data_IF_877016784923
#
_entry.id   IF_877016784923
#
_cell.length_a   1.000
_cell.length_b   1.000
_cell.length_c   1.000
_cell.angle_alpha   90.00
_cell.angle_beta   90.00
_cell.angle_gamma   90.00
#
_symmetry.space_group_name_H-M   'P 1'
#
loop_
_entity.id
_entity.type
_entity.pdbx_description
1 polymer ?
#
# COMPACT_ATOMS: atom_id res chain seq x y z
N UNK A 1 14.88 31.45 -9.52
CA UNK A 1 14.54 30.19 -10.74
C UNK A 1 14.66 28.83 -9.93
N UNK A 2 16.34 28.71 -9.10
CA UNK A 2 16.50 27.82 -8.96
C UNK A 2 15.76 26.59 -7.72
N UNK A 3 15.48 27.64 -7.27
CA UNK A 3 14.35 27.09 -5.85
C UNK A 3 13.02 26.53 -6.43
N UNK A 4 12.76 27.10 -7.33
CA UNK A 4 11.12 27.19 -8.39
C UNK A 4 11.41 25.84 -9.13
N UNK A 5 12.03 25.72 -9.57
CA UNK A 5 12.78 24.27 -10.07
C UNK A 5 12.95 23.17 -9.49
N UNK A 6 13.58 22.88 -8.54
CA UNK A 6 13.63 22.33 -7.21
C UNK A 6 12.02 21.67 -6.68
N UNK A 7 11.84 23.13 -6.61
CA UNK A 7 9.98 23.03 -5.60
C UNK A 7 9.32 21.96 -6.81
N UNK A 8 9.60 22.48 -7.86
CA UNK A 8 8.51 21.18 -9.07
C UNK A 8 8.99 20.19 -8.89
N UNK A 9 10.06 19.50 -9.26
CA UNK A 9 10.54 18.66 -8.87
C UNK A 9 10.50 17.99 -7.94
N UNK A 10 10.35 18.23 -6.80
CA UNK A 10 9.87 17.69 -5.64
C UNK A 10 8.58 17.45 -5.53
N UNK A 11 7.76 18.26 -6.10
CA UNK A 11 6.16 17.75 -6.19
C UNK A 11 5.56 16.61 -7.01
N UNK A 12 6.79 16.72 -8.27
CA UNK A 12 6.16 15.51 -9.44
C UNK A 12 6.68 14.61 -8.80
N UNK A 13 7.75 14.20 -8.16
CA UNK A 13 8.05 12.97 -7.78
C UNK A 13 7.46 12.52 -6.19
N UNK A 14 6.89 13.22 -5.18
CA UNK A 14 5.76 13.09 -4.63
C UNK A 14 4.65 12.48 -4.71
N UNK A 15 3.98 13.15 -6.02
CA UNK A 15 2.44 12.98 -6.50
C UNK A 15 2.98 11.71 -6.98
N UNK A 16 4.12 11.01 -7.53
CA UNK A 16 4.37 9.54 -8.19
C UNK A 16 4.41 8.82 -7.10
N UNK A 17 4.85 8.99 -5.95
CA UNK A 17 5.78 7.99 -4.78
C UNK A 17 4.17 7.63 -4.18
N UNK A 18 3.07 9.06 -4.49
CA UNK A 18 1.82 8.91 -3.76
C UNK A 18 0.68 7.98 -4.07
N UNK A 19 1.13 8.12 -5.92
CA UNK A 19 0.47 7.13 -6.73
C UNK A 19 0.75 5.86 -6.52
N UNK A 20 2.02 5.63 -6.89
CA UNK A 20 2.60 4.20 -6.36
C UNK A 20 2.00 3.20 -5.67
N UNK A 21 2.03 4.23 -4.42
CA UNK A 21 1.88 3.42 -2.70
C UNK A 21 0.25 3.51 -2.91
N UNK A 22 -0.82 4.51 -3.34
CA UNK A 22 -2.13 3.94 -3.54
C UNK A 22 -2.84 2.84 -4.12
N UNK A 23 -1.42 2.69 -5.36
CA UNK A 23 -1.84 1.74 -5.92
C UNK A 23 -1.43 0.09 -5.44
N UNK A 24 -0.81 0.00 -4.47
CA UNK A 24 0.37 -1.55 -4.24
C UNK A 24 -0.72 -1.42 -2.87
N UNK A 25 -1.17 -0.15 -2.58
CA UNK A 25 -2.51 -0.25 -1.30
C UNK A 25 -3.38 -1.10 -1.66
N UNK A 26 -4.22 -0.84 -2.85
CA UNK A 26 -5.51 -1.51 -3.31
C UNK A 26 -5.27 -2.70 -4.34
N UNK A 27 -4.21 -2.98 -4.36
CA UNK A 27 -3.95 -4.58 -4.65
C UNK A 27 -4.04 -5.21 -3.61
N UNK A 28 -2.98 -4.92 -2.56
CA UNK A 28 -2.69 -5.48 -0.94
C UNK A 28 -3.90 -5.80 -0.14
N UNK A 29 -5.13 -4.21 -0.78
CA UNK A 29 -6.33 -4.92 -0.05
C UNK A 29 -6.93 -5.96 -0.71
N UNK A 30 -6.93 -5.95 -2.04
CA UNK A 30 -7.88 -7.14 -2.58
C UNK A 30 -7.20 -8.40 -2.14
N UNK A 31 -5.59 -8.47 -2.45
CA UNK A 31 -4.76 -9.50 -2.04
C UNK A 31 -5.68 -9.99 -1.09
N UNK A 32 -5.48 -9.75 0.26
CA UNK A 32 -6.08 -9.41 1.81
C UNK A 32 -7.35 -10.28 1.30
N UNK A 33 -7.86 -9.57 0.92
CA UNK A 33 -9.65 -10.49 1.11
C UNK A 33 -9.63 -11.94 -0.04
N UNK A 34 -9.16 -12.20 -0.75
CA UNK A 34 -8.46 -13.33 -1.46
C UNK A 34 -7.78 -14.46 -0.69
N UNK A 35 -6.56 -14.00 0.18
CA UNK A 35 -6.49 -14.68 1.24
C UNK A 35 -7.33 -15.35 2.10
N UNK A 36 -7.76 -13.97 2.72
CA UNK A 36 -9.26 -14.64 3.77
C UNK A 36 -10.53 -15.39 3.64
N UNK A 37 -10.95 -15.30 1.81
CA UNK A 37 -11.65 -16.28 1.29
C UNK A 37 -11.11 -17.28 1.16
N UNK A 38 -9.35 -18.10 0.75
CA UNK A 38 -9.28 -19.50 0.70
C UNK A 38 -9.02 -20.07 1.87
N UNK A 39 -8.36 -19.64 3.37
CA UNK A 39 -8.04 -19.50 4.59
C UNK A 39 -9.81 -20.26 5.05
N UNK A 40 -10.87 -19.68 4.44
CA UNK A 40 -12.34 -20.04 4.84
C UNK A 40 -12.95 -20.73 3.15
N UNK A 41 -12.00 -21.44 2.98
CA UNK A 41 -12.85 -21.67 1.58
C UNK A 41 -14.23 -22.33 1.64
N UNK A 42 -14.69 -22.82 2.68
CA UNK A 42 -15.74 -24.00 2.63
C UNK A 42 -17.16 -23.18 2.88
N UNK A 43 -16.70 -22.16 3.78
CA UNK A 43 -18.13 -21.25 4.31
C UNK A 43 -18.03 -20.35 2.56
N UNK A 44 -17.01 -19.90 2.37
CA UNK A 44 -17.42 -18.93 1.07
C UNK A 44 -18.12 -19.55 0.01
N UNK A 45 -17.75 -21.13 -0.40
CA UNK A 45 -18.02 -21.53 -1.50
C UNK A 45 -19.97 -22.22 -1.26
N UNK A 46 -20.06 -22.40 0.03
CA UNK A 46 -21.34 -22.57 0.69
C UNK A 46 -22.38 -21.27 0.76
N UNK A 47 -21.72 -20.16 0.85
CA UNK A 47 -22.52 -18.73 0.37
C UNK A 47 -22.65 -18.39 -0.53
N UNK A 48 -21.85 -18.87 -1.30
CA UNK A 48 -21.90 -18.37 -3.03
C UNK A 48 -22.89 -19.85 -3.59
N UNK A 49 -22.97 -20.93 -3.22
CA UNK A 49 -23.77 -21.99 -3.60
C UNK A 49 -25.15 -21.61 -2.67
N UNK A 50 -25.30 -20.86 -1.74
CA UNK A 50 -26.37 -20.69 -1.38
C UNK A 50 -27.17 -19.55 -1.73
N UNK A 51 -26.42 -18.12 -2.30
CA UNK A 51 -27.23 -17.36 -2.81
C UNK A 51 -28.00 -17.32 -4.23
N UNK A 52 -28.69 -16.32 -4.11
CA UNK A 52 -29.43 -16.57 -5.72
C UNK A 52 -29.21 -15.74 -6.77
N UNK A 53 -28.28 -14.61 -6.58
CA UNK A 53 -27.68 -13.64 -7.05
C UNK A 53 -26.28 -13.07 -6.74
N UNK A 54 -25.21 -12.66 -7.50
CA UNK A 54 -24.05 -12.43 -7.42
C UNK A 54 -23.80 -10.88 -5.92
N UNK A 55 -25.44 -9.93 -5.75
CA UNK A 55 -25.60 -9.14 -5.18
C UNK A 55 -26.07 -9.79 -3.47
N UNK A 56 -26.43 -10.88 -3.37
CA UNK A 56 -26.53 -11.36 -2.22
C UNK A 56 -25.12 -12.02 -1.68
N UNK A 57 -24.77 -12.80 -2.74
CA UNK A 57 -23.32 -13.35 -2.33
C UNK A 57 -22.43 -12.32 -1.49
N UNK A 58 -22.68 -11.07 -2.46
CA UNK A 58 -21.28 -10.32 -1.93
C UNK A 58 -21.99 -9.67 -0.81
N UNK A 59 -23.26 -9.54 -0.63
CA UNK A 59 -23.55 -9.37 0.92
C UNK A 59 -23.38 -9.99 1.95
N UNK A 60 -23.07 -11.04 1.85
CA UNK A 60 -23.18 -11.92 3.02
C UNK A 60 -21.67 -12.53 3.13
N UNK A 61 -20.78 -12.03 1.98
CA UNK A 61 -19.66 -12.35 2.20
C UNK A 61 -19.09 -11.07 3.04
N UNK A 62 -19.23 -9.96 2.46
CA UNK A 62 -18.98 -9.02 3.62
C UNK A 62 -19.40 -8.55 4.86
N UNK A 63 -20.43 -9.29 5.58
CA UNK A 63 -21.23 -9.40 6.74
C UNK A 63 -20.57 -10.54 7.35
N UNK A 64 -19.97 -11.68 6.92
CA UNK A 64 -19.64 -12.63 7.54
C UNK A 64 -18.40 -12.76 8.01
N UNK A 65 -17.46 -12.22 6.88
CA UNK A 65 -15.71 -11.75 6.89
C UNK A 65 -15.32 -10.19 7.19
N UNK A 66 -16.54 -9.34 7.24
CA UNK A 66 -15.83 -8.15 7.19
C UNK A 66 -15.07 -7.97 6.42
N UNK A 67 -15.91 -7.40 5.15
CA UNK A 67 -14.84 -7.54 3.68
C UNK A 67 -15.50 -6.15 3.10
N UNK A 68 -14.65 -6.02 2.45
CA UNK A 68 -14.86 -4.58 1.20
C UNK A 68 -15.75 -4.74 0.56
N UNK A 69 -16.32 -4.09 -0.50
CA UNK A 69 -17.24 -4.52 -1.52
C UNK A 69 -16.36 -4.81 -2.53
N UNK A 70 -15.15 -4.07 -3.00
CA UNK A 70 -14.17 -4.25 -4.00
C UNK A 70 -13.71 -6.04 -3.73
N UNK A 71 -13.17 -6.50 -2.13
CA UNK A 71 -12.62 -7.54 -1.62
C UNK A 71 -13.74 -8.62 -2.35
N UNK A 72 -14.74 -8.05 -2.07
CA UNK A 72 -16.15 -9.06 -1.82
C UNK A 72 -16.34 -9.29 -3.66
N UNK A 73 -16.57 -8.41 -4.59
CA UNK A 73 -16.65 -8.87 -5.91
C UNK A 73 -15.32 -9.19 -6.69
N UNK A 74 -13.63 -9.30 -5.98
CA UNK A 74 -12.94 -10.10 -6.26
C UNK A 74 -12.89 -11.76 -6.00
N UNK A 75 -13.84 -11.54 -5.17
CA UNK A 75 -13.71 -13.28 -4.41
C UNK A 75 -14.81 -14.36 -5.39
N UNK A 76 -15.81 -12.76 -5.93
CA UNK A 76 -16.54 -13.72 -6.36
C UNK A 76 -16.54 -14.02 -7.92
N UNK A 77 -15.54 -13.32 -8.35
CA UNK A 77 -15.04 -13.25 -9.92
C UNK A 77 -13.77 -14.42 -9.54
N UNK A 78 -13.32 -14.60 -8.35
CA UNK A 78 -12.16 -16.16 -9.25
C UNK A 78 -12.66 -17.05 -9.16
N UNK A 79 -12.09 -17.37 -10.36
CA UNK A 79 -12.66 -18.98 -10.65
C UNK A 79 -12.60 -20.15 -9.82
N UNK A 80 -12.90 -20.86 -9.89
CA UNK A 80 -12.66 -22.22 -8.86
C UNK A 80 -11.37 -23.01 -9.32
N UNK A 81 -10.82 -22.66 -10.35
CA UNK A 81 -9.52 -23.29 -10.06
C UNK A 81 -8.55 -22.33 -9.56
N UNK A 82 -8.50 -21.65 -9.70
CA UNK A 82 -8.21 -20.39 -8.46
C UNK A 82 -7.68 -21.02 -7.42
N UNK A 83 -7.91 -21.52 -6.88
CA UNK A 83 -8.29 -22.09 -5.29
C UNK A 83 -7.70 -23.45 -5.63
N UNK A 84 -6.65 -23.49 -6.17
CA UNK A 84 -5.08 -24.71 -5.84
C UNK A 84 -4.88 -24.80 -5.17
N UNK A 85 -3.71 -24.84 -4.48
CA UNK A 85 -2.77 -24.86 -3.09
C UNK A 85 -1.71 -23.95 -4.44
N UNK A 86 -1.29 -24.32 -5.20
CA UNK A 86 -0.21 -23.81 -5.84
C UNK A 86 -0.92 -22.00 -6.03
N UNK A 87 -2.37 -21.98 -6.59
CA UNK A 87 -2.57 -20.26 -6.67
C UNK A 87 -2.82 -19.71 -5.05
N UNK A 88 -2.67 -20.58 -4.20
CA UNK A 88 -2.68 -19.72 -2.85
C UNK A 88 -0.84 -19.41 -2.27
N UNK A 89 -0.33 -19.97 -2.91
CA UNK A 89 1.02 -19.90 -2.75
C UNK A 89 1.70 -18.46 -3.44
N UNK A 90 1.23 -18.26 -4.69
CA UNK A 90 1.38 -17.31 -5.42
C UNK A 90 0.71 -16.24 -4.77
N UNK A 91 -0.28 -16.03 -4.27
CA UNK A 91 -1.36 -14.84 -4.00
C UNK A 91 -0.03 -14.56 -2.34
N UNK A 92 0.24 -15.37 -1.87
CA UNK A 92 0.99 -15.00 -0.47
C UNK A 92 2.60 -14.56 -0.71
N UNK A 93 3.26 -15.31 -2.31
CA UNK A 93 4.09 -14.28 -2.15
C UNK A 93 3.95 -12.75 -3.25
N UNK A 94 2.98 -12.77 -3.95
CA UNK A 94 2.62 -11.42 -4.16
C UNK A 94 2.34 -10.91 -3.61
N UNK A 95 1.31 -11.14 -2.20
CA UNK A 95 0.74 -9.73 -1.17
C UNK A 95 2.42 -9.58 0.20
N UNK A 96 3.20 -10.76 0.00
CA UNK A 96 4.48 -10.49 0.71
C UNK A 96 5.02 -9.36 0.43
N UNK A 97 5.33 -9.42 -1.15
CA UNK A 97 6.24 -8.75 -2.12
C UNK A 97 5.37 -7.22 -2.06
N UNK A 98 4.32 -7.13 -2.15
CA UNK A 98 3.86 -5.79 -2.21
C UNK A 98 3.63 -5.19 -0.90
N UNK A 99 3.48 -5.80 0.37
CA UNK A 99 4.02 -5.34 1.82
C UNK A 99 5.29 -4.88 1.45
N UNK A 100 5.66 -5.83 1.52
CA UNK A 100 7.36 -4.96 0.94
C UNK A 100 7.63 -3.97 0.60
N UNK A 101 7.08 -3.38 -0.91
CA UNK A 101 7.51 -2.32 -1.37
C UNK A 101 6.67 -1.15 -1.39
N UNK A 102 5.02 -1.60 -0.15
CA UNK A 102 4.90 -0.49 0.67
C UNK A 102 5.68 0.28 1.48
N UNK A 103 6.10 -0.73 2.12
CA UNK A 103 7.41 -0.05 3.12
C UNK A 103 8.34 0.54 2.65
N UNK A 104 8.88 0.13 1.63
CA UNK A 104 9.90 0.62 1.04
C UNK A 104 9.57 2.06 0.72
N UNK A 105 8.57 2.19 -0.16
CA UNK A 105 7.51 3.72 -0.70
C UNK A 105 7.60 4.39 0.80
N UNK A 106 7.04 3.79 2.26
CA UNK A 106 6.15 4.77 3.04
C UNK A 106 7.43 5.31 3.25
N UNK A 107 9.45 4.66 3.61
CA UNK A 107 10.35 4.92 4.43
C UNK A 107 10.82 6.08 3.40
N UNK A 108 10.68 5.76 2.15
CA UNK A 108 11.61 6.85 1.17
C UNK A 108 10.07 8.15 1.01
N UNK A 109 9.10 8.04 1.44
CA UNK A 109 8.55 9.38 1.81
C UNK A 109 8.56 9.80 3.04
N UNK A 110 9.04 9.14 4.34
CA UNK A 110 9.60 9.87 5.39
C UNK A 110 10.83 10.15 5.14
N UNK A 111 11.63 9.91 4.54
CA UNK A 111 13.04 10.13 4.46
C UNK A 111 13.00 11.84 3.57
N UNK A 112 12.34 11.70 2.96
CA UNK A 112 11.70 12.45 1.79
C UNK A 112 11.49 14.12 3.08
N UNK A 113 10.66 13.50 3.71
CA UNK A 113 10.32 14.42 4.54
C UNK A 113 10.84 14.84 5.58
N UNK A 114 12.10 14.05 5.71
CA UNK A 114 12.65 14.37 6.90
C UNK A 114 14.02 15.52 6.68
N UNK A 115 14.24 14.96 5.16
CA UNK A 115 15.15 16.00 4.30
C UNK A 115 14.65 17.18 4.13
N UNK A 116 13.68 17.39 3.84
CA UNK A 116 13.15 18.83 3.69
C UNK A 116 13.12 19.73 4.84
N UNK A 117 12.79 18.79 6.23
CA UNK A 117 12.43 19.35 6.90
C UNK A 117 14.20 20.19 7.32
N UNK A 118 15.07 19.33 7.27
CA UNK A 118 16.75 19.43 7.76
C UNK A 118 16.85 20.20 6.89
N UNK A 119 16.52 20.59 5.59
CA UNK A 119 16.91 21.50 4.56
C UNK A 119 16.13 22.91 5.40
N UNK A 120 14.94 23.12 5.37
CA UNK A 120 14.21 24.07 5.98
C UNK A 120 14.81 24.40 7.66
N UNK A 121 15.11 23.44 8.31
CA UNK A 121 15.90 23.54 9.32
C UNK A 121 16.82 24.44 9.13
N UNK A 122 18.02 24.23 8.39
CA UNK A 122 19.26 24.78 7.68
C UNK A 122 19.18 25.98 7.59
N UNK A 123 18.11 26.24 6.50
CA UNK A 123 17.97 27.86 6.20
C UNK A 123 17.67 28.73 6.97
N UNK A 124 16.42 28.21 7.81
CA UNK A 124 16.21 28.72 9.07
C UNK A 124 17.22 29.48 10.16
N UNK A 125 18.12 28.66 10.47
CA UNK A 125 19.08 28.74 11.45
C UNK A 125 20.30 28.81 11.03
N UNK A 126 20.54 28.84 9.49
CA UNK A 126 21.87 29.28 9.22
C UNK A 126 22.55 30.32 9.44
N UNK A 127 21.63 31.45 10.04
CA UNK A 127 22.39 32.67 10.83
C UNK A 127 22.95 32.58 11.93
N UNK A 128 22.37 31.78 12.88
CA UNK A 128 22.62 31.90 14.30
C UNK A 128 23.63 30.73 15.23
N UNK A 129 23.85 29.45 13.96
CA UNK A 129 25.04 28.39 14.35
C UNK A 129 25.76 27.87 13.16
N UNK A 130 26.46 27.71 13.44
CA UNK A 130 28.25 27.51 12.69
C UNK A 130 27.61 26.15 11.66
N UNK A 131 28.47 26.63 10.41
CA UNK A 131 27.70 25.72 9.67
C UNK A 131 27.98 24.53 9.31
N UNK A 132 29.30 24.44 9.95
CA UNK A 132 30.22 22.80 10.20
C UNK A 132 29.44 22.30 11.09
N UNK A 133 28.60 22.76 11.96
CA UNK A 133 28.12 21.94 13.70
C UNK A 133 26.69 21.56 12.95
N UNK A 134 25.89 21.53 11.94
CA UNK A 134 25.00 20.96 11.45
C UNK A 134 25.20 20.11 10.20
N UNK A 135 26.40 20.16 9.71
CA UNK A 135 26.77 19.21 8.60
C UNK A 135 27.17 18.03 9.34
N UNK A 136 28.02 18.42 10.39
CA UNK A 136 28.60 17.02 10.73
C UNK A 136 27.41 15.98 11.54
N UNK A 137 26.50 16.50 12.45
CA UNK A 137 25.47 15.64 12.45
C UNK A 137 24.49 14.66 11.86
N UNK A 138 24.49 15.65 10.81
CA UNK A 138 23.63 15.45 9.49
C UNK A 138 24.37 13.91 8.64
N UNK A 139 25.81 14.22 8.47
CA UNK A 139 26.29 13.12 8.15
C UNK A 139 26.52 11.75 8.65
N UNK A 140 26.99 12.35 10.21
CA UNK A 140 26.82 10.60 11.04
C UNK A 140 25.59 10.04 10.91
N UNK A 141 24.32 10.01 10.70
CA UNK A 141 23.30 9.53 10.44
C UNK A 141 23.30 8.73 9.15
#
# INVERSE_FOLDING_TARGET
QLKYYLKHQEEVVTRRTKYDLNKAEERAHILQGLLIALDNIDEVIKIIRGSKNVQEAKAELISRFDLSEVQAQAIVDMRLRALTGLEREKLEAEYKELMEQISRLILEELQKDIQVRSWQSFFRNMAFLPHWFLLEETFRR
#
